data_IF_882771149931
#
_entry.id   IF_882771149931
#
_cell.length_a   1.000
_cell.length_b   1.000
_cell.length_c   1.000
_cell.angle_alpha   90.00
_cell.angle_beta   90.00
_cell.angle_gamma   90.00
#
_symmetry.space_group_name_H-M   'P 1'
#
loop_
_entity.id
_entity.type
_entity.pdbx_description
1 polymer ?
#
# COMPACT_ATOMS: atom_id res chain seq x y z
N UNK A 1 5.98 17.95 41.92
CA UNK A 1 6.53 18.41 40.64
C UNK A 1 7.60 17.58 40.57
N UNK A 2 7.60 16.80 38.99
CA UNK A 2 8.49 15.84 38.36
C UNK A 2 9.02 14.81 38.97
N UNK A 3 8.25 13.76 38.82
CA UNK A 3 8.60 12.00 38.81
C UNK A 3 9.38 12.01 37.75
N UNK A 4 10.72 11.28 37.70
CA UNK A 4 11.78 11.34 36.95
C UNK A 4 11.50 9.61 36.70
N UNK A 5 10.66 9.22 35.82
CA UNK A 5 11.09 8.05 34.86
C UNK A 5 12.43 7.39 34.05
N UNK A 6 13.55 6.79 34.58
CA UNK A 6 14.50 5.89 34.59
C UNK A 6 14.55 5.41 32.70
N UNK A 7 14.89 5.88 31.81
CA UNK A 7 14.64 5.37 30.51
C UNK A 7 16.01 4.32 30.67
N UNK A 8 15.32 2.85 31.05
CA UNK A 8 16.76 2.04 30.36
C UNK A 8 17.13 1.70 29.03
N UNK A 9 18.03 1.72 29.14
CA UNK A 9 19.34 1.99 27.56
C UNK A 9 19.04 -0.09 27.26
N UNK A 10 18.73 0.05 26.21
CA UNK A 10 18.52 -1.41 25.66
C UNK A 10 19.98 -1.10 24.86
N UNK A 11 20.84 -2.35 25.10
CA UNK A 11 22.20 -2.64 24.50
C UNK A 11 22.45 -2.56 22.91
N UNK A 12 23.37 -2.10 22.57
CA UNK A 12 23.81 -2.57 21.11
C UNK A 12 23.98 -3.47 20.39
N UNK A 13 23.55 -4.15 19.72
CA UNK A 13 24.63 -5.23 19.10
C UNK A 13 25.00 -4.47 17.79
N UNK A 14 26.43 -4.57 17.82
CA UNK A 14 27.24 -4.77 16.26
C UNK A 14 27.32 -5.86 15.75
N UNK A 15 26.51 -6.07 14.41
CA UNK A 15 26.70 -6.90 13.48
C UNK A 15 26.66 -6.12 11.99
N UNK A 16 27.70 -6.21 11.41
CA UNK A 16 28.00 -5.38 10.08
C UNK A 16 26.68 -5.01 9.19
N UNK A 17 25.91 -4.14 9.03
CA UNK A 17 24.91 -4.22 7.74
C UNK A 17 25.88 -3.60 6.62
N UNK A 18 26.16 -4.68 5.50
CA UNK A 18 26.14 -3.85 3.85
C UNK A 18 24.77 -3.34 3.95
N UNK A 19 24.31 -2.05 4.24
CA UNK A 19 23.30 -1.30 4.19
C UNK A 19 22.88 -1.42 2.62
N UNK A 20 21.76 -2.58 2.42
CA UNK A 20 21.26 -1.93 1.01
C UNK A 20 19.92 -1.16 1.42
N UNK A 21 19.68 -0.96 0.19
CA UNK A 21 18.30 0.68 0.34
C UNK A 21 17.33 -0.21 1.23
N UNK A 22 16.74 -0.02 2.68
CA UNK A 22 16.13 -0.10 3.48
C UNK A 22 14.22 0.11 2.60
N UNK A 23 14.15 -0.71 2.35
CA UNK A 23 12.85 -0.44 1.99
C UNK A 23 11.35 -0.03 2.83
N UNK A 24 10.50 0.16 2.90
CA UNK A 24 9.92 0.47 3.99
C UNK A 24 8.87 -0.82 3.82
N UNK A 25 8.72 -1.36 4.84
CA UNK A 25 7.89 -2.54 4.55
C UNK A 25 6.63 -2.42 4.98
N UNK A 26 5.38 -2.90 4.37
CA UNK A 26 4.17 -3.56 4.00
C UNK A 26 3.86 -3.25 5.10
N UNK A 27 2.57 -2.50 6.11
CA UNK A 27 1.91 -2.58 7.08
C UNK A 27 0.63 -3.15 7.09
N UNK A 28 0.56 -4.58 7.71
CA UNK A 28 -1.17 -4.91 7.94
C UNK A 28 -1.97 -4.43 8.73
N UNK A 29 -3.56 -4.02 8.44
CA UNK A 29 -4.41 -3.30 9.16
C UNK A 29 -4.10 -4.49 9.93
N UNK A 30 -3.85 -4.50 11.35
CA UNK A 30 -4.01 -5.63 12.12
C UNK A 30 -4.29 -4.80 13.70
N UNK A 31 -4.53 -5.34 14.88
CA UNK A 31 -4.38 -4.70 15.67
C UNK A 31 -3.05 -4.40 16.77
N UNK A 32 -1.86 -5.33 16.43
CA UNK A 32 -0.90 -4.99 16.88
C UNK A 32 0.11 -3.96 16.13
N UNK A 33 -0.79 -3.58 14.79
CA UNK A 33 0.08 -2.27 14.41
C UNK A 33 -0.39 -1.17 14.55
N UNK A 34 -2.11 -1.28 15.09
CA UNK A 34 -2.82 0.18 15.47
C UNK A 34 -3.42 -0.24 16.50
N UNK A 35 -2.76 -0.52 17.82
CA UNK A 35 -3.15 -0.92 19.46
C UNK A 35 -3.68 0.44 19.83
N UNK A 36 -3.71 1.70 19.22
CA UNK A 36 -3.93 2.92 19.99
C UNK A 36 -5.27 3.76 19.04
N UNK A 37 -5.41 3.26 18.11
CA UNK A 37 -6.34 3.36 17.51
C UNK A 37 -7.56 2.38 16.82
N UNK A 38 -8.05 1.88 17.74
CA UNK A 38 -8.71 0.44 17.60
C UNK A 38 -10.02 0.71 16.65
N UNK A 39 -10.88 1.94 16.43
CA UNK A 39 -12.04 2.73 16.24
C UNK A 39 -11.50 2.86 14.88
N UNK A 40 -10.69 3.19 14.34
CA UNK A 40 -10.02 3.71 13.30
C UNK A 40 -9.80 2.53 12.69
N UNK A 41 -8.87 1.77 12.85
CA UNK A 41 -8.70 0.56 12.25
C UNK A 41 -10.17 -0.15 12.15
N UNK A 42 -10.73 -0.48 13.05
CA UNK A 42 -11.96 -0.94 12.43
C UNK A 42 -13.17 -0.33 11.47
N UNK A 43 -12.87 0.54 11.81
CA UNK A 43 -13.71 1.78 9.97
C UNK A 43 -12.88 1.59 8.75
N UNK A 44 -11.46 1.50 9.11
CA UNK A 44 -10.57 1.03 7.86
C UNK A 44 -10.97 -0.51 7.46
N UNK A 45 -11.13 -1.38 8.39
CA UNK A 45 -11.30 -2.91 7.76
C UNK A 45 -12.62 -2.94 7.30
N UNK A 46 -14.13 -1.90 7.77
CA UNK A 46 -15.08 -1.95 7.26
C UNK A 46 -14.90 -1.30 5.43
N UNK A 47 -14.40 -0.54 5.41
CA UNK A 47 -14.30 0.44 4.21
C UNK A 47 -13.06 -1.06 3.30
N UNK A 48 -12.33 -1.37 3.93
CA UNK A 48 -11.11 -2.39 2.77
C UNK A 48 -12.65 -3.52 2.87
N UNK A 49 -13.28 -4.04 3.24
CA UNK A 49 -14.09 -5.34 2.94
C UNK A 49 -15.62 -4.75 2.39
N UNK A 50 -15.39 -3.66 2.07
CA UNK A 50 -16.54 -3.08 0.95
C UNK A 50 -16.01 -2.76 0.08
N UNK A 51 -14.67 -2.37 -0.44
CA UNK A 51 -13.86 -2.28 -1.15
C UNK A 51 -13.70 -3.45 -1.98
N UNK A 52 -13.61 -4.28 -1.74
CA UNK A 52 -13.33 -5.95 -1.63
C UNK A 52 -14.89 -5.97 -2.30
N UNK A 53 -15.69 -5.96 -1.89
CA UNK A 53 -16.46 -6.85 -1.99
C UNK A 53 -17.43 -6.34 -3.86
N UNK A 54 -16.92 -5.28 -4.08
CA UNK A 54 -16.88 -4.06 -5.21
C UNK A 54 -15.87 -4.83 -6.40
N UNK A 55 -14.42 -4.69 -6.08
CA UNK A 55 -13.61 -4.95 -6.61
C UNK A 55 -13.58 -6.84 -7.18
N UNK A 56 -14.31 -7.53 -6.22
CA UNK A 56 -14.10 -8.64 -6.62
C UNK A 56 -15.45 -9.66 -7.42
N UNK A 57 -16.56 -8.87 -7.83
CA UNK A 57 -17.53 -8.55 -8.11
C UNK A 57 -17.26 -9.18 -9.80
N UNK A 58 -18.67 -9.78 -10.11
CA UNK A 58 -18.18 -9.75 -11.64
C UNK A 58 -19.14 -9.70 -12.76
N UNK A 59 -19.22 -8.76 -13.39
CA UNK A 59 -17.90 -7.63 -13.93
C UNK A 59 -17.71 -6.83 -12.33
N UNK A 60 -16.17 -6.93 -12.53
CA UNK A 60 -15.73 -5.79 -11.11
C UNK A 60 -15.87 -4.48 -11.74
N UNK A 61 -16.45 -3.99 -9.85
CA UNK A 61 -16.89 -2.98 -10.07
C UNK A 61 -16.15 -1.66 -9.68
N UNK A 62 -15.03 -1.54 -9.97
CA UNK A 62 -13.70 -0.59 -9.68
C UNK A 62 -14.02 0.90 -9.36
N UNK A 63 -15.09 1.46 -9.89
CA UNK A 63 -15.41 2.82 -9.80
C UNK A 63 -16.33 2.61 -8.27
N UNK A 64 -16.94 1.49 -7.90
CA UNK A 64 -17.46 1.66 -6.60
C UNK A 64 -16.47 1.16 -5.51
N UNK A 65 -15.24 0.30 -5.93
CA UNK A 65 -13.93 -0.14 -4.78
C UNK A 65 -13.32 1.27 -4.73
N UNK A 66 -13.52 2.23 -5.76
CA UNK A 66 -12.17 3.12 -5.11
C UNK A 66 -13.11 3.94 -4.21
N UNK A 67 -13.90 4.47 -3.67
CA UNK A 67 -14.37 5.49 -2.92
C UNK A 67 -13.85 4.71 -1.71
N UNK A 68 -13.99 3.29 -1.36
CA UNK A 68 -13.88 2.76 -0.35
C UNK A 68 -12.48 2.36 0.25
N UNK A 69 -11.38 1.91 -0.86
CA UNK A 69 -10.12 1.89 -0.67
C UNK A 69 -9.29 3.24 -0.75
N UNK A 70 -9.69 4.39 -1.16
CA UNK A 70 -9.54 5.89 -0.14
C UNK A 70 -9.74 6.25 0.64
N UNK A 71 -10.86 5.45 1.44
CA UNK A 71 -11.01 5.84 3.33
C UNK A 71 -9.91 4.49 3.49
N UNK A 72 -9.61 4.30 3.56
CA UNK A 72 -9.00 2.97 4.05
C UNK A 72 -7.79 3.42 3.79
N UNK A 73 -6.93 4.10 2.66
CA UNK A 73 -5.96 4.72 2.49
C UNK A 73 -5.32 5.87 3.76
N UNK A 74 -6.22 6.15 3.88
CA UNK A 74 -5.95 7.93 4.98
C UNK A 74 -5.96 7.07 6.31
N UNK A 75 -6.24 6.02 6.64
CA UNK A 75 -6.03 5.23 7.99
C UNK A 75 -4.37 4.19 7.84
N UNK A 76 -4.39 3.66 6.94
CA UNK A 76 -2.82 3.52 6.19
C UNK A 76 -2.51 3.04 5.08
N UNK A 77 -1.45 4.17 5.12
CA UNK A 77 -1.32 4.34 3.42
C UNK A 77 -0.17 3.21 3.12
N UNK A 78 0.86 3.21 4.45
CA UNK A 78 1.73 1.97 3.89
C UNK A 78 1.33 -0.03 4.03
N UNK A 79 0.20 0.08 3.52
CA UNK A 79 -0.19 -1.16 2.65
C UNK A 79 0.28 -1.25 1.28
N UNK A 80 0.52 -2.62 1.31
CA UNK A 80 1.35 -3.01 -0.10
C UNK A 80 -0.22 -3.49 -1.21
N UNK A 81 -1.06 -3.84 -0.55
CA UNK A 81 -1.78 -4.90 -1.23
C UNK A 81 -2.65 -3.75 -1.64
N UNK A 82 -3.09 -2.76 -0.39
CA UNK A 82 -4.33 -2.00 -0.88
C UNK A 82 -4.09 -0.85 -1.42
N UNK A 83 -2.58 -0.32 -2.30
CA UNK A 83 -2.30 0.52 -2.91
C UNK A 83 -2.18 -0.06 -4.28
N UNK A 84 -1.86 -1.36 -4.23
CA UNK A 84 -2.34 -2.67 -5.60
C UNK A 84 -3.49 -2.33 -6.10
N UNK A 85 -4.90 -2.51 -5.38
CA UNK A 85 -5.77 -2.58 -5.18
C UNK A 85 -6.53 -1.03 -5.75
N UNK A 86 -5.67 0.03 -5.17
CA UNK A 86 -6.17 1.67 -5.64
C UNK A 86 -5.30 1.79 -7.18
N UNK A 87 -4.58 1.20 -7.30
CA UNK A 87 -3.69 1.17 -8.43
C UNK A 87 -4.61 0.70 -9.86
N UNK A 88 -5.27 -0.61 -9.92
CA UNK A 88 -5.69 -1.60 -10.74
C UNK A 88 -7.14 -0.51 -10.57
N UNK A 89 -7.41 0.05 -9.60
CA UNK A 89 -9.21 0.96 -9.15
C UNK A 89 -9.07 2.04 -10.55
N UNK A 90 -7.66 2.65 -10.10
CA UNK A 90 -7.49 3.56 -10.87
C UNK A 90 -7.42 3.80 -12.60
N UNK A 91 -6.44 2.24 -12.76
CA UNK A 91 -6.13 1.79 -13.94
C UNK A 91 -7.70 1.75 -14.98
N UNK A 92 -8.13 1.53 -14.48
CA UNK A 92 -10.13 1.41 -14.82
C UNK A 92 -11.21 2.68 -14.33
N UNK A 93 -10.63 3.06 -14.40
CA UNK A 93 -10.95 5.07 -13.81
C UNK A 93 -11.29 5.64 -15.15
N UNK A 94 -11.37 7.07 -15.15
CA UNK A 94 -11.38 8.30 -16.14
C UNK A 94 -10.09 8.76 -15.42
N UNK A 95 -9.53 8.94 -14.25
CA UNK A 95 -8.18 9.32 -13.95
C UNK A 95 -6.96 8.57 -13.84
N UNK A 96 -6.68 7.85 -14.96
CA UNK A 96 -5.63 6.33 -15.07
C UNK A 96 -4.31 6.80 -14.97
N UNK A 97 -3.79 8.16 -14.56
CA UNK A 97 -2.62 8.88 -14.25
C UNK A 97 -2.56 8.51 -12.95
N UNK A 98 -3.51 8.49 -12.25
CA UNK A 98 -2.78 8.51 -10.66
C UNK A 98 -2.32 6.77 -10.00
N UNK A 99 -2.93 5.71 -11.13
CA UNK A 99 -1.99 4.69 -10.65
C UNK A 99 -1.18 4.59 -10.64
N UNK A 100 -0.15 5.07 -11.21
CA UNK A 100 1.36 5.19 -11.15
C UNK A 100 1.65 5.49 -10.15
N UNK A 101 1.24 6.21 -8.72
CA UNK A 101 2.19 6.73 -7.54
C UNK A 101 1.59 5.45 -6.58
N UNK A 102 0.82 4.70 -6.73
CA UNK A 102 0.14 4.05 -5.87
C UNK A 102 1.20 2.46 -6.31
N UNK A 103 1.06 2.14 -7.59
CA UNK A 103 1.69 0.96 -7.77
C UNK A 103 2.93 0.81 -7.10
N UNK A 104 4.19 2.69 -7.73
CA UNK A 104 5.13 2.62 -7.64
C UNK A 104 5.64 2.56 -5.92
N UNK A 105 4.25 2.86 -5.10
CA UNK A 105 4.59 2.99 -3.32
C UNK A 105 3.96 1.42 -3.07
N UNK A 106 3.14 0.63 -3.86
CA UNK A 106 3.33 -0.88 -3.41
C UNK A 106 4.64 -1.46 -3.41
N UNK A 107 5.19 -1.67 -4.80
CA UNK A 107 6.54 -2.04 -4.89
C UNK A 107 8.03 -1.39 -4.27
N UNK A 108 7.66 -0.54 -3.41
CA UNK A 108 8.62 -0.01 -2.69
C UNK A 108 8.26 -0.40 -1.68
N UNK A 109 7.13 -0.88 -0.58
CA UNK A 109 7.05 -1.36 0.23
C UNK A 109 6.81 -2.81 0.43
N UNK A 110 6.98 -3.52 -0.58
CA UNK A 110 6.78 -4.81 -1.34
C UNK A 110 7.27 -4.91 -2.25
N UNK A 111 8.75 -5.40 -2.43
CA UNK A 111 9.65 -5.51 -3.48
C UNK A 111 9.45 -6.75 -3.65
N UNK A 112 8.50 -7.89 -3.09
CA UNK A 112 8.48 -9.23 -3.76
C UNK A 112 7.04 -9.36 -4.85
N UNK A 113 6.73 -8.50 -5.65
CA UNK A 113 5.91 -8.08 -5.98
C UNK A 113 5.52 -9.51 -7.20
N UNK A 114 4.07 -9.54 -7.37
CA UNK A 114 3.37 -10.72 -8.16
C UNK A 114 3.41 -10.13 -9.63
N UNK A 115 3.46 -11.60 -10.35
CA UNK A 115 3.68 -11.35 -11.82
C UNK A 115 2.38 -9.84 -12.53
N UNK A 116 1.29 -9.75 -11.72
CA UNK A 116 0.01 -9.18 -11.63
C UNK A 116 0.51 -7.72 -11.16
N UNK A 117 1.22 -7.49 -10.38
CA UNK A 117 1.52 -6.20 -9.76
C UNK A 117 2.68 -5.55 -10.38
N UNK A 118 3.41 -6.34 -11.41
CA UNK A 118 4.53 -6.11 -12.21
C UNK A 118 3.83 -5.30 -13.76
N UNK A 119 3.10 -6.30 -13.66
CA UNK A 119 1.50 -5.64 -15.25
C UNK A 119 0.92 -4.56 -15.24
N UNK A 120 0.23 -4.28 -13.83
CA UNK A 120 -0.40 -3.30 -13.64
C UNK A 120 0.54 -1.88 -13.29
N UNK A 121 1.65 -2.30 -13.07
CA UNK A 121 2.69 -0.94 -12.83
C UNK A 121 3.43 -1.06 -14.36
N UNK A 122 3.51 -1.51 -15.05
CA UNK A 122 4.19 -1.45 -16.85
C UNK A 122 3.14 -1.08 -17.47
N UNK A 123 1.47 -1.42 -17.23
CA UNK A 123 0.41 -0.57 -17.89
C UNK A 123 0.48 1.40 -17.83
N UNK A 124 0.54 1.43 -15.86
CA UNK A 124 0.33 2.70 -15.34
C UNK A 124 1.84 3.42 -16.19
N UNK A 125 3.00 2.86 -16.00
CA UNK A 125 4.08 3.57 -16.48
C UNK A 125 3.77 3.96 -17.95
N UNK A 126 3.58 3.20 -19.28
CA UNK A 126 2.82 3.35 -20.24
C UNK A 126 2.01 4.31 -20.49
N UNK A 127 1.14 4.52 -19.48
CA UNK A 127 -0.25 5.73 -19.71
C UNK A 127 0.74 6.89 -19.40
N UNK A 128 1.57 6.61 -18.73
CA UNK A 128 2.59 7.90 -18.20
C UNK A 128 3.58 8.00 -19.47
N UNK A 129 3.50 7.44 -20.59
CA UNK A 129 5.26 7.43 -20.85
C UNK A 129 6.17 7.04 -20.87
N UNK A 130 6.41 6.49 -20.04
CA UNK A 130 7.22 5.71 -19.33
C UNK A 130 7.81 4.44 -19.88
N UNK A 131 8.10 4.53 -21.15
CA UNK A 131 7.76 3.14 -22.48
C UNK A 131 9.50 2.56 -22.12
N UNK A 132 10.02 3.07 -21.33
CA UNK A 132 11.51 2.23 -21.03
C UNK A 132 11.74 1.16 -19.71
N UNK A 133 10.92 2.14 -18.88
CA UNK A 133 10.43 1.38 -17.23
C UNK A 133 9.30 0.44 -17.79
N UNK A 134 8.34 0.93 -18.32
CA UNK A 134 7.77 -0.17 -18.89
C UNK A 134 7.84 -1.11 -19.31
N UNK A 135 8.96 -1.27 -20.32
CA UNK A 135 9.25 -2.71 -21.22
C UNK A 135 10.11 -3.36 -19.75
N UNK A 136 10.22 -2.87 -18.88
CA UNK A 136 11.24 -3.89 -17.91
C UNK A 136 10.12 -4.50 -16.59
N UNK A 137 9.01 -3.86 -16.81
CA UNK A 137 7.65 -4.38 -15.61
C UNK A 137 6.72 -5.39 -16.81
N UNK A 138 6.75 -5.52 -17.93
CA UNK A 138 6.38 -6.68 -18.69
C UNK A 138 7.00 -7.88 -18.95
#
# INVERSE_FOLDING_TARGET
MVKIRKVAAVAAVLGGLLAGPAYAQSVEFSKEKFSEDKQGLKEALRELKAGDAEYQADPARYALALPHYLAAQQFNPDNAELNIKLGDCYLHSGTKAQALSYLQRAQKLDPSADPRTHYLLARALHLSAKWAEALKEY
#
